data_IF_583049961332
#
_entry.id   IF_583049961332
#
_cell.length_a   1.000
_cell.length_b   1.000
_cell.length_c   1.000
_cell.angle_alpha   90.00
_cell.angle_beta   90.00
_cell.angle_gamma   90.00
#
_symmetry.space_group_name_H-M   'P 1'
#
loop_
_entity.id
_entity.type
_entity.pdbx_description
1 polymer ?
#
# COMPACT_ATOMS: atom_id res chain seq x y z
N UNK A 1 -30.75 -77.78 4.65
CA UNK A 1 -29.75 -77.48 5.65
C UNK A 1 -29.14 -75.94 4.23
N UNK A 2 -29.78 -74.70 4.27
CA UNK A 2 -29.77 -73.59 3.38
C UNK A 2 -28.37 -72.70 4.44
N UNK A 3 -27.66 -72.43 3.28
CA UNK A 3 -26.49 -71.81 4.07
C UNK A 3 -26.25 -70.57 2.98
N UNK A 4 -26.99 -69.42 3.66
CA UNK A 4 -27.13 -67.99 3.13
C UNK A 4 -25.49 -67.47 3.74
N UNK A 5 -25.28 -67.54 2.51
CA UNK A 5 -23.97 -66.38 2.23
C UNK A 5 -24.52 -64.80 2.34
N UNK A 6 -23.82 -63.31 3.31
CA UNK A 6 -24.08 -62.72 3.20
C UNK A 6 -22.77 -61.83 2.33
N UNK A 7 -23.38 -61.56 1.40
CA UNK A 7 -22.36 -60.60 1.04
C UNK A 7 -22.31 -58.81 1.59
N UNK A 8 -21.04 -59.12 2.22
CA UNK A 8 -20.97 -57.35 2.35
C UNK A 8 -20.49 -56.47 2.18
N UNK A 9 -21.49 -55.56 1.39
CA UNK A 9 -20.91 -54.49 0.08
C UNK A 9 -20.13 -53.63 1.07
N UNK A 10 -19.21 -52.71 1.33
CA UNK A 10 -18.36 -51.91 1.56
C UNK A 10 -18.23 -50.82 0.64
N UNK A 11 -19.36 -50.03 1.05
CA UNK A 11 -19.11 -48.45 0.13
C UNK A 11 -17.93 -47.29 0.58
N UNK A 12 -16.73 -47.38 0.05
CA UNK A 12 -16.04 -46.35 0.26
C UNK A 12 -16.57 -45.24 -0.44
N UNK A 13 -16.72 -44.36 0.95
CA UNK A 13 -17.12 -42.74 0.55
C UNK A 13 -15.66 -42.13 0.31
N UNK A 14 -15.54 -41.60 -0.75
CA UNK A 14 -14.54 -40.64 -1.22
C UNK A 14 -14.95 -39.49 -1.43
N UNK A 15 -14.96 -38.84 0.24
CA UNK A 15 -14.89 -37.34 0.48
C UNK A 15 -13.91 -36.37 -0.42
N UNK A 16 -14.76 -36.12 -1.60
CA UNK A 16 -14.00 -34.95 -2.49
C UNK A 16 -13.48 -33.58 -1.07
N UNK A 17 -12.73 -33.40 -0.90
CA UNK A 17 -12.04 -32.05 -0.39
C UNK A 17 -11.65 -31.24 -1.48
N UNK A 18 -13.00 -30.08 -1.61
CA UNK A 18 -12.63 -29.07 -2.52
C UNK A 18 -11.54 -28.42 -1.76
N UNK A 19 -10.38 -28.37 -2.53
CA UNK A 19 -9.20 -27.43 -2.06
C UNK A 19 -9.93 -25.94 -2.89
N UNK A 20 -10.31 -25.00 -1.90
CA UNK A 20 -10.44 -23.60 -2.13
C UNK A 20 -9.27 -23.07 -2.65
N UNK A 21 -9.29 -23.14 -4.24
CA UNK A 21 -8.08 -22.51 -4.67
C UNK A 21 -8.56 -20.73 -4.30
N UNK A 22 -7.56 -19.99 -3.24
CA UNK A 22 -7.70 -18.76 -2.92
C UNK A 22 -7.26 -17.58 -4.12
N UNK A 23 -8.01 -18.00 -5.27
CA UNK A 23 -7.17 -16.80 -6.52
C UNK A 23 -7.63 -15.52 -6.24
N UNK A 24 -5.97 -14.81 -6.08
CA UNK A 24 -5.98 -13.32 -5.66
C UNK A 24 -6.72 -12.59 -6.79
N UNK A 25 -8.03 -12.39 -6.20
CA UNK A 25 -8.70 -11.21 -6.66
C UNK A 25 -8.17 -9.76 -7.52
N UNK A 26 -6.82 -9.46 -7.23
CA UNK A 26 -6.63 -8.11 -6.91
C UNK A 26 -5.92 -7.81 -8.56
N UNK A 27 -5.96 -8.59 -9.16
CA UNK A 27 -5.34 -8.29 -10.79
C UNK A 27 -6.21 -7.14 -11.46
N UNK A 28 -5.66 -5.82 -11.09
CA UNK A 28 -5.78 -4.34 -12.22
C UNK A 28 -7.07 -4.02 -11.25
N UNK A 29 -7.05 -3.85 -10.30
CA UNK A 29 -7.25 -2.85 -8.84
C UNK A 29 -7.23 -1.53 -8.82
N UNK A 30 -7.83 -0.88 -8.83
CA UNK A 30 -7.45 0.60 -8.41
C UNK A 30 -7.56 1.32 -7.07
N UNK A 31 -6.33 1.64 -6.85
CA UNK A 31 -6.12 2.21 -5.73
C UNK A 31 -7.41 2.78 -5.14
N UNK A 32 -8.12 2.22 -3.71
CA UNK A 32 -9.18 2.91 -2.84
C UNK A 32 -8.63 3.66 -1.92
N UNK A 33 -8.38 4.92 -2.63
CA UNK A 33 -8.03 6.20 -1.80
C UNK A 33 -9.02 6.52 -0.06
N UNK A 34 -8.71 6.95 0.66
CA UNK A 34 -9.20 6.76 2.20
C UNK A 34 -8.92 8.89 2.71
N UNK A 35 -9.13 9.00 3.97
CA UNK A 35 -8.82 10.00 4.59
C UNK A 35 -7.84 9.52 5.85
N UNK A 36 -7.28 10.79 6.09
CA UNK A 36 -6.42 9.77 7.17
C UNK A 36 -7.22 9.66 8.22
N UNK A 37 -8.29 9.84 8.63
CA UNK A 37 -9.19 9.49 9.92
C UNK A 37 -9.56 8.27 9.26
N UNK A 38 -9.77 7.94 8.38
CA UNK A 38 -10.65 6.64 8.13
C UNK A 38 -9.50 5.40 7.92
N UNK A 39 -8.72 5.58 7.85
CA UNK A 39 -7.20 5.15 7.73
C UNK A 39 -6.67 4.45 9.52
N UNK A 40 -7.11 5.89 9.78
CA UNK A 40 -6.94 5.44 11.41
C UNK A 40 -7.81 4.36 11.86
N UNK A 41 -9.02 4.69 11.57
CA UNK A 41 -10.15 3.94 11.81
C UNK A 41 -9.86 2.46 11.54
N UNK A 42 -9.79 2.15 10.36
CA UNK A 42 -9.38 0.68 9.56
C UNK A 42 -7.84 0.52 10.50
N UNK A 43 -7.36 0.90 11.04
CA UNK A 43 -6.27 0.18 11.72
C UNK A 43 -6.43 -0.47 12.62
N UNK A 44 -7.48 0.28 13.23
CA UNK A 44 -7.92 -0.11 14.57
C UNK A 44 -8.94 -1.57 14.58
N UNK A 45 -9.25 -1.80 13.53
CA UNK A 45 -10.19 -3.11 13.14
C UNK A 45 -9.20 -4.04 12.79
N UNK A 46 -8.06 -3.67 11.98
CA UNK A 46 -7.27 -4.71 10.80
C UNK A 46 -5.68 -4.11 10.97
N UNK A 47 -4.72 -4.24 11.62
CA UNK A 47 -3.26 -3.18 11.51
C UNK A 47 -2.64 -3.44 10.05
N UNK A 48 -2.93 -2.70 9.49
CA UNK A 48 -1.91 -2.19 8.77
C UNK A 48 -1.35 -1.10 8.09
N UNK A 49 -0.53 -1.26 7.17
CA UNK A 49 0.70 -0.31 7.23
C UNK A 49 -0.38 1.34 6.32
N UNK A 50 0.07 2.24 6.47
CA UNK A 50 -0.14 3.44 6.15
C UNK A 50 0.91 4.25 4.78
N UNK A 51 0.13 4.39 3.77
CA UNK A 51 0.59 5.01 2.64
C UNK A 51 0.05 6.49 2.32
N UNK A 52 1.05 7.55 2.95
CA UNK A 52 0.10 9.02 2.83
C UNK A 52 1.00 9.68 1.41
N UNK A 53 -0.28 9.97 0.32
CA UNK A 53 0.02 10.82 -0.52
C UNK A 53 -0.10 12.46 -0.39
N UNK A 54 0.75 13.06 -0.19
CA UNK A 54 0.51 14.29 0.52
C UNK A 54 1.03 15.16 -0.37
N UNK A 55 0.02 15.81 -1.20
CA UNK A 55 -0.27 16.83 -1.93
C UNK A 55 -0.61 18.22 -2.00
N UNK A 56 -0.45 18.91 -3.10
CA UNK A 56 -1.60 20.09 -2.96
C UNK A 56 -2.23 20.53 -4.73
N UNK A 57 -3.42 21.35 -4.50
CA UNK A 57 -3.97 21.56 -6.02
C UNK A 57 -3.48 21.71 -7.04
N UNK A 58 -2.07 22.54 -6.67
CA UNK A 58 -1.44 23.17 -7.62
C UNK A 58 -0.26 22.52 -7.65
N UNK A 59 0.09 21.47 -7.51
CA UNK A 59 0.96 20.82 -7.33
C UNK A 59 1.02 20.24 -9.28
N UNK A 60 1.96 20.18 -10.06
CA UNK A 60 1.93 19.83 -10.85
C UNK A 60 2.20 18.13 -11.02
N UNK A 61 3.82 18.23 -10.59
CA UNK A 61 3.83 16.35 -10.60
C UNK A 61 3.36 15.54 -9.58
N UNK A 62 2.29 16.02 -8.89
CA UNK A 62 1.61 15.26 -8.13
C UNK A 62 0.69 15.09 -8.87
N UNK A 63 -0.20 15.70 -9.89
CA UNK A 63 -0.80 14.98 -10.98
C UNK A 63 -0.64 14.31 -12.07
N UNK A 64 1.08 14.19 -12.39
CA UNK A 64 1.72 13.39 -13.37
C UNK A 64 1.85 11.84 -12.82
N UNK A 65 2.03 11.87 -10.90
CA UNK A 65 2.08 10.76 -10.12
C UNK A 65 0.85 10.04 -10.46
N UNK A 66 -0.48 10.94 -9.99
CA UNK A 66 -1.69 9.81 -10.18
C UNK A 66 -2.37 9.66 -12.07
N UNK A 67 -1.71 10.83 -12.54
CA UNK A 67 -1.70 9.48 -14.17
C UNK A 67 -0.60 8.94 -14.79
N UNK A 68 0.27 8.32 -13.96
CA UNK A 68 1.49 7.71 -14.22
C UNK A 68 2.03 6.40 -13.62
N UNK A 69 1.79 6.96 -12.21
CA UNK A 69 2.18 5.98 -11.30
C UNK A 69 1.64 5.27 -10.68
N UNK A 70 0.38 5.79 -10.02
CA UNK A 70 -1.04 5.41 -9.78
C UNK A 70 -1.73 4.32 -9.82
N UNK A 71 -1.57 4.71 -10.95
CA UNK A 71 -2.18 3.89 -12.03
C UNK A 71 -1.66 2.68 -12.91
N UNK A 72 -0.74 2.42 -12.73
CA UNK A 72 0.04 1.19 -12.69
C UNK A 72 -0.01 0.19 -12.16
N UNK A 73 -0.53 -1.44 -12.80
CA UNK A 73 -1.29 -2.16 -12.56
C UNK A 73 -0.26 -3.02 -11.04
N UNK A 74 1.40 -3.10 -11.52
CA UNK A 74 1.65 -3.55 -9.97
C UNK A 74 1.18 -2.81 -9.32
N UNK A 75 1.48 -1.51 -9.18
CA UNK A 75 1.81 -0.41 -8.05
C UNK A 75 0.20 -0.04 -7.38
N UNK A 76 -1.01 -0.39 -8.17
CA UNK A 76 -2.16 0.09 -7.42
C UNK A 76 -2.19 -1.79 -6.89
N UNK A 77 -1.81 -2.92 -7.27
CA UNK A 77 -2.30 -4.15 -6.77
C UNK A 77 -1.59 -4.08 -6.00
N UNK A 78 -0.21 -3.88 -5.39
CA UNK A 78 0.73 -4.06 -4.48
C UNK A 78 0.20 -2.73 -3.44
N UNK A 79 -0.10 -1.96 -3.14
CA UNK A 79 -0.69 -0.93 -2.68
C UNK A 79 -2.39 -1.16 -1.96
N UNK A 80 -3.08 -1.84 -2.81
CA UNK A 80 -3.63 -2.26 -2.21
C UNK A 80 -4.03 -3.55 -1.48
N UNK A 81 -3.07 -4.31 -1.89
CA UNK A 81 -2.91 -5.81 -0.58
C UNK A 81 -2.32 -5.11 0.62
N UNK A 82 -1.43 -4.41 0.55
CA UNK A 82 -0.46 -4.39 1.59
C UNK A 82 -0.67 -2.67 2.49
N UNK A 83 -1.08 -1.74 1.65
CA UNK A 83 -1.48 -0.12 2.34
C UNK A 83 -3.06 -0.08 2.92
N UNK A 84 -3.32 0.52 3.54
CA UNK A 84 -4.29 1.85 3.40
C UNK A 84 -3.95 2.76 2.75
N UNK A 85 -4.15 3.38 1.74
CA UNK A 85 -3.57 4.43 0.80
C UNK A 85 -4.28 5.63 1.15
N UNK A 86 -4.00 6.87 1.49
CA UNK A 86 -4.56 7.64 1.97
C UNK A 86 -4.00 8.82 0.77
N UNK A 87 -5.02 9.94 0.46
CA UNK A 87 -4.56 11.17 -0.11
C UNK A 87 -4.89 12.18 0.83
N UNK A 88 -3.97 12.96 0.97
CA UNK A 88 -4.03 13.95 1.72
C UNK A 88 -4.10 15.80 0.82
N UNK A 89 -4.82 16.36 0.75
CA UNK A 89 -4.25 17.86 0.43
C UNK A 89 -3.75 18.56 1.63
N UNK A 90 -2.61 18.77 1.43
CA UNK A 90 -1.98 19.70 2.40
C UNK A 90 -2.12 20.88 2.98
N UNK A 91 -3.14 21.53 1.96
CA UNK A 91 -4.12 22.71 2.35
C UNK A 91 -5.56 22.41 2.46
N UNK A 92 -5.79 20.97 3.23
CA UNK A 92 -7.10 21.34 3.50
C UNK A 92 -7.76 21.98 4.72
N UNK A 93 -8.66 22.99 4.88
CA UNK A 93 -9.12 23.49 5.96
C UNK A 93 -9.85 22.98 6.61
N UNK A 94 -10.40 21.96 6.65
CA UNK A 94 -11.38 20.94 7.77
C UNK A 94 -10.40 20.42 8.64
N UNK A 95 -11.03 20.70 9.50
CA UNK A 95 -10.34 19.85 10.89
C UNK A 95 -10.02 18.06 10.97
N UNK A 96 -8.89 17.72 10.85
CA UNK A 96 -8.18 16.11 10.75
C UNK A 96 -8.31 15.69 12.02
N UNK A 97 -9.02 14.57 12.65
CA UNK A 97 -9.31 14.21 14.27
C UNK A 97 -8.40 12.83 13.90
N UNK A 98 -7.31 12.56 14.53
CA UNK A 98 -6.88 10.99 14.74
C UNK A 98 -6.74 10.90 16.07
N UNK A 99 -7.73 9.96 16.70
CA UNK A 99 -7.86 9.62 18.15
C UNK A 99 -8.12 10.56 18.64
N UNK A 100 -7.44 11.59 19.62
CA UNK A 100 -7.91 12.56 20.46
C UNK A 100 -7.26 14.11 19.82
N UNK A 101 -6.21 13.99 18.87
CA UNK A 101 -5.44 14.26 18.34
C UNK A 101 -5.76 15.74 17.21
N UNK A 102 -6.60 17.13 17.04
CA UNK A 102 -6.82 17.86 16.61
C UNK A 102 -5.57 18.25 15.68
N UNK A 103 -5.76 18.23 13.86
CA UNK A 103 -5.19 18.95 13.35
C UNK A 103 -5.78 20.41 12.58
N UNK A 104 -5.51 21.54 13.13
CA UNK A 104 -6.26 22.43 12.24
C UNK A 104 -5.42 22.71 11.01
N UNK A 105 -6.07 23.49 10.40
CA UNK A 105 -5.49 24.84 9.18
C UNK A 105 -4.75 26.14 9.77
N UNK A 106 -3.75 26.09 9.38
CA UNK A 106 -2.73 27.37 9.96
C UNK A 106 -1.44 27.69 8.95
N UNK A 107 -1.70 28.83 8.63
CA UNK A 107 -0.47 29.65 8.29
C UNK A 107 -0.03 28.82 6.54
N UNK A 108 -1.23 28.11 6.34
CA UNK A 108 -1.47 27.77 4.64
C UNK A 108 -1.55 26.49 4.24
N UNK A 109 -1.55 25.57 5.43
CA UNK A 109 -1.40 24.35 5.95
C UNK A 109 -1.94 24.06 7.11
N UNK A 110 -2.54 22.55 6.93
CA UNK A 110 -3.44 21.60 7.94
C UNK A 110 -2.06 20.98 8.48
N UNK A 111 -2.34 21.11 9.76
CA UNK A 111 -0.98 20.72 10.73
C UNK A 111 -0.78 18.79 10.64
N UNK A 112 -1.96 18.56 10.20
CA UNK A 112 -1.24 17.00 10.16
C UNK A 112 -0.36 16.82 9.13
N UNK A 113 -0.61 17.41 7.72
CA UNK A 113 0.45 17.26 6.29
C UNK A 113 1.57 18.05 7.20
N UNK A 114 2.23 19.40 7.80
CA UNK A 114 2.93 19.33 8.57
C UNK A 114 3.16 18.55 9.19
N UNK A 115 2.71 18.08 10.26
CA UNK A 115 3.42 16.91 11.39
C UNK A 115 4.02 15.63 10.21
N UNK A 116 3.21 15.34 9.35
CA UNK A 116 3.97 13.93 8.31
C UNK A 116 5.39 14.59 7.66
N UNK A 117 4.98 15.94 7.20
CA UNK A 117 6.40 16.08 6.27
C UNK A 117 7.02 16.67 7.05
N UNK A 118 7.14 16.81 8.68
CA UNK A 118 7.97 17.67 9.88
C UNK A 118 8.34 18.63 9.21
N UNK A 119 7.61 19.47 9.16
CA UNK A 119 7.63 21.32 8.38
C UNK A 119 8.93 21.05 6.80
N UNK A 120 9.14 20.30 6.78
CA UNK A 120 9.67 19.93 5.18
C UNK A 120 8.78 20.28 4.41
N UNK A 121 7.93 21.24 3.65
CA UNK A 121 6.95 21.73 2.82
C UNK A 121 7.43 21.10 1.49
N UNK A 122 7.22 20.06 1.33
CA UNK A 122 7.76 19.74 -0.56
C UNK A 122 6.64 18.14 -1.37
N UNK A 123 6.28 18.77 -2.60
CA UNK A 123 4.99 18.37 -3.45
C UNK A 123 5.79 17.28 -4.68
N UNK A 124 5.22 16.09 -5.21
CA UNK A 124 4.52 15.01 -3.78
C UNK A 124 5.73 14.64 -2.89
N UNK A 125 5.15 14.15 -1.99
CA UNK A 125 5.61 13.57 -0.96
C UNK A 125 4.90 12.31 -0.23
N UNK A 126 5.47 10.86 -0.35
CA UNK A 126 4.90 9.83 0.31
C UNK A 126 5.24 9.45 1.79
N UNK A 127 4.18 9.33 2.58
CA UNK A 127 4.97 9.12 3.78
C UNK A 127 4.18 7.68 4.41
N UNK A 128 5.44 7.11 4.89
CA UNK A 128 5.32 5.54 5.65
C UNK A 128 4.70 5.28 6.52
N UNK A 129 3.76 4.92 7.26
CA UNK A 129 3.03 4.65 8.37
C UNK A 129 3.19 3.21 8.86
N UNK A 130 3.45 2.95 10.39
CA UNK A 130 3.51 1.69 10.77
C UNK A 130 1.81 1.17 10.91
N UNK A 131 1.89 -0.37 11.33
CA UNK A 131 0.55 -0.62 11.23
C UNK A 131 -0.45 0.40 12.73
N UNK A 132 0.24 0.67 13.43
CA UNK A 132 -0.06 2.02 14.99
C UNK A 132 0.02 3.11 14.71
N UNK A 133 -0.01 3.53 13.33
CA UNK A 133 0.17 4.53 13.05
C UNK A 133 1.34 6.09 13.35
N UNK A 134 2.60 5.36 13.46
CA UNK A 134 3.83 5.34 13.75
C UNK A 134 4.28 5.71 12.78
N UNK A 135 5.22 7.23 12.14
CA UNK A 135 5.77 7.42 11.02
C UNK A 135 7.27 6.60 11.36
N UNK A 136 7.52 5.89 9.83
CA UNK A 136 8.46 5.41 9.56
C UNK A 136 9.09 6.08 8.63
N UNK A 137 8.70 6.78 7.58
CA UNK A 137 9.68 7.46 6.41
C UNK A 137 8.91 8.20 5.73
N UNK A 138 9.10 10.02 5.55
CA UNK A 138 8.36 10.27 4.34
C UNK A 138 10.09 10.24 3.24
N UNK A 139 9.08 10.05 2.18
CA UNK A 139 9.97 10.14 0.77
C UNK A 139 9.67 10.89 -0.08
N UNK A 140 9.89 12.19 -0.63
CA UNK A 140 10.04 13.68 -1.24
C UNK A 140 10.38 13.37 -3.10
N UNK A 141 9.18 13.42 -3.42
CA UNK A 141 9.62 13.77 -5.12
C UNK A 141 8.78 12.92 -6.14
N UNK A 142 8.93 13.36 -7.02
CA UNK A 142 7.97 12.07 -7.57
C UNK A 142 8.70 11.35 -7.90
N UNK A 143 8.11 9.92 -8.04
CA UNK A 143 8.64 8.85 -8.86
C UNK A 143 7.86 7.89 -10.07
N UNK A 144 8.55 7.99 -11.02
CA UNK A 144 7.94 6.66 -12.36
C UNK A 144 7.83 5.06 -11.42
N UNK A 145 6.28 4.60 -12.06
CA UNK A 145 6.05 3.13 -11.59
C UNK A 145 6.90 2.75 -11.37
N UNK A 146 7.92 2.33 -12.01
CA UNK A 146 9.06 0.80 -11.68
C UNK A 146 9.88 1.77 -10.63
N UNK A 147 10.57 2.90 -10.26
CA UNK A 147 10.83 3.32 -8.85
C UNK A 147 10.24 3.17 -7.93
N UNK A 148 9.21 3.37 -8.34
CA UNK A 148 8.48 4.03 -6.88
C UNK A 148 7.76 2.17 -6.54
N UNK A 149 6.99 1.22 -7.44
CA UNK A 149 7.40 -0.12 -6.92
C UNK A 149 8.43 -0.54 -6.19
N UNK A 150 9.48 -0.36 -6.11
CA UNK A 150 10.48 -0.11 -5.70
C UNK A 150 10.44 0.53 -3.95
N UNK A 151 10.20 1.35 -4.13
CA UNK A 151 9.89 2.04 -2.67
C UNK A 151 9.14 0.96 -1.84
N UNK A 152 7.42 0.84 -2.48
CA UNK A 152 6.32 0.69 -1.93
C UNK A 152 6.67 -0.94 -1.56
N UNK A 153 7.41 -1.81 -2.26
CA UNK A 153 8.13 -3.10 -1.72
C UNK A 153 9.23 -2.86 -0.80
N UNK A 154 10.00 -2.33 -0.73
CA UNK A 154 10.93 -2.23 0.79
C UNK A 154 9.83 -1.69 1.90
N UNK A 155 8.93 -0.53 1.63
CA UNK A 155 8.16 -0.39 2.96
C UNK A 155 7.56 -1.50 3.50
N UNK A 156 6.50 -2.03 2.51
CA UNK A 156 5.42 -3.12 2.64
C UNK A 156 5.93 -4.21 3.18
N UNK A 157 6.72 -5.11 2.29
CA UNK A 157 7.33 -6.25 2.97
C UNK A 157 8.08 -6.34 4.23
N UNK A 158 8.25 -5.14 4.87
CA UNK A 158 9.30 -4.82 5.99
C UNK A 158 10.35 -5.12 5.32
N UNK A 159 11.43 -4.70 4.50
CA UNK A 159 12.72 -4.90 4.27
C UNK A 159 13.64 -3.70 5.28
N UNK A 160 12.96 -2.32 4.96
CA UNK A 160 13.48 -1.76 5.53
C UNK A 160 13.87 -2.16 7.28
N UNK A 161 13.77 -2.66 7.86
CA UNK A 161 13.38 -3.38 9.36
C UNK A 161 14.92 -4.64 9.25
N UNK A 162 15.12 -4.63 7.57
CA UNK A 162 16.08 -6.16 7.57
C UNK A 162 18.28 -5.61 6.65
N UNK A 163 17.44 -4.47 6.23
CA UNK A 163 18.82 -3.86 5.72
C UNK A 163 18.29 -2.31 5.05
N UNK A 164 19.45 -1.66 4.46
CA UNK A 164 19.50 -0.60 4.08
C UNK A 164 18.63 -0.48 2.49
N UNK A 165 18.36 0.67 1.99
CA UNK A 165 17.77 0.82 1.03
C UNK A 165 18.87 0.63 -0.35
N UNK A 166 20.35 0.88 -0.76
CA UNK A 166 21.21 0.02 -1.46
C UNK A 166 20.90 -1.25 -1.77
N UNK A 167 21.57 -1.78 -0.76
CA UNK A 167 21.24 -3.45 -0.53
C UNK A 167 20.26 -4.15 -1.04
N UNK A 168 18.76 -3.58 -1.01
CA UNK A 168 17.73 -3.91 -1.27
C UNK A 168 17.45 -4.11 -2.29
N UNK A 169 17.88 -2.48 -3.41
CA UNK A 169 18.06 -2.34 -4.60
C UNK A 169 18.80 -3.43 -5.32
N UNK A 170 20.10 -3.64 -5.18
CA UNK A 170 20.72 -4.08 -5.93
C UNK A 170 20.55 -5.85 -5.41
N UNK A 171 20.11 -6.27 -4.33
CA UNK A 171 20.59 -7.99 -4.50
C UNK A 171 19.13 -8.52 -3.54
N UNK A 172 18.03 -7.68 -3.32
CA UNK A 172 16.64 -8.09 -3.12
C UNK A 172 15.93 -7.84 -3.72
N UNK A 173 15.49 -6.54 -4.37
CA UNK A 173 14.03 -6.46 -5.31
C UNK A 173 14.41 -7.36 -6.91
N UNK A 174 15.62 -7.36 -7.65
CA UNK A 174 15.79 -7.96 -8.62
C UNK A 174 15.38 -9.28 -8.66
N UNK A 175 15.82 -10.01 -7.54
CA UNK A 175 15.69 -11.39 -6.98
C UNK A 175 13.72 -11.66 -7.33
N UNK A 176 13.31 -11.11 -6.27
CA UNK A 176 11.88 -11.10 -5.85
C UNK A 176 11.02 -10.56 -6.90
N UNK A 177 11.32 -9.43 -7.64
CA UNK A 177 10.46 -9.05 -8.78
C UNK A 177 10.97 -8.59 -9.90
N UNK A 178 12.37 -9.04 -10.23
CA UNK A 178 13.02 -8.72 -11.35
C UNK A 178 13.30 -7.64 -11.64
N UNK A 179 14.14 -7.29 -12.68
CA UNK A 179 14.37 -5.76 -12.82
C UNK A 179 13.11 -5.11 -12.94
N UNK A 180 13.54 -3.76 -13.07
CA UNK A 180 12.60 -2.63 -12.60
C UNK A 180 12.73 -2.11 -14.31
N UNK A 181 11.68 -2.18 -15.27
CA UNK A 181 11.84 -1.87 -16.79
C UNK A 181 11.57 -0.48 -16.65
N UNK A 182 12.86 0.21 -16.23
CA UNK A 182 13.08 1.82 -16.61
C UNK A 182 12.45 2.14 -18.37
N UNK A 183 11.42 2.69 -18.61
CA UNK A 183 10.76 3.20 -19.97
C UNK A 183 12.04 4.09 -20.03
N UNK A 184 13.11 3.72 -21.16
CA UNK A 184 13.61 4.68 -21.94
C UNK A 184 13.12 5.63 -21.91
N UNK A 185 13.47 7.26 -21.65
CA UNK A 185 13.02 8.48 -21.82
C UNK A 185 13.48 8.73 -23.66
N UNK A 186 12.98 8.48 -24.52
CA UNK A 186 13.27 8.69 -26.10
C UNK A 186 13.74 10.30 -25.76
N UNK A 187 14.33 10.65 -25.97
CA UNK A 187 14.83 12.03 -26.20
C UNK A 187 14.69 12.50 -27.01
#
# INVERSE_FOLDING_TARGET
MKIFILTLIASLSITFIAQSQVTSAHAGQKIQWMTLEQAFAATQKEPRKIMVDIYTGWCGWCKVMDQRTFTNEKVADFVSEKFYAVKLDAEIKDTITIGTQKYIWQNGYNQAGVALLQGKMSFPTIVYLDEKFNMIQPVPGFQEAPQFHQVITFFGDNHYKKGNWEAYQKDVYPKQYGQPVVAEVKK
#
